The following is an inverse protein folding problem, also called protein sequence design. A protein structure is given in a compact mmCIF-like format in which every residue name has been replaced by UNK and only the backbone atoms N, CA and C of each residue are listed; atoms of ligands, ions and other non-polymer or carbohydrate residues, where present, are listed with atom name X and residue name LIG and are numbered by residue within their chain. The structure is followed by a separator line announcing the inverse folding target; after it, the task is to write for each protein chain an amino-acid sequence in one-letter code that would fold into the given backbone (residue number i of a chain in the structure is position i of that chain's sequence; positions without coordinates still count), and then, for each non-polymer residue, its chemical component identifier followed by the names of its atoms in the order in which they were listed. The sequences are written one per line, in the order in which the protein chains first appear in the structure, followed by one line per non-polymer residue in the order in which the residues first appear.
data_IF_808528415222
#
_entry.id   IF_808528415222
#
_cell.length_a   1.000
_cell.length_b   1.000
_cell.length_c   1.000
_cell.angle_alpha   90.00
_cell.angle_beta   90.00
_cell.angle_gamma   90.00
#
_symmetry.space_group_name_H-M   'P 1'
#
loop_
_entity.id
_entity.type
_entity.pdbx_description
1 polymer ?
#
# COMPACT_ATOMS: atom_id res chain seq x y z
N UNK A 1 -3.59 26.80 -12.48
CA UNK A 1 -2.84 27.79 -12.40
C UNK A 1 -2.43 28.08 -11.22
N UNK A 2 -2.94 28.56 -10.59
CA UNK A 2 -3.02 28.92 -9.21
C UNK A 2 -2.01 27.97 -8.05
N UNK A 3 -2.62 26.62 -8.28
CA UNK A 3 -2.12 25.80 -7.26
C UNK A 3 -0.73 25.53 -7.88
N UNK A 4 -0.30 25.38 -8.94
CA UNK A 4 1.09 25.53 -9.38
C UNK A 4 2.19 26.60 -9.18
N UNK A 5 1.86 27.27 -9.34
CA UNK A 5 2.00 29.20 -8.53
C UNK A 5 2.31 29.26 -7.09
N UNK A 6 1.55 28.84 -6.50
CA UNK A 6 1.81 28.70 -4.90
C UNK A 6 2.53 27.72 -4.06
N UNK A 7 2.87 26.02 -5.40
CA UNK A 7 3.29 25.68 -5.02
C UNK A 7 5.35 25.97 -5.07
N UNK A 8 5.42 27.16 -6.32
CA UNK A 8 6.82 27.34 -6.82
C UNK A 8 6.95 28.38 -5.82
N UNK A 9 6.30 29.16 -5.19
CA UNK A 9 5.95 30.17 -4.34
C UNK A 9 6.57 29.51 -2.98
N UNK A 10 6.41 28.18 -3.13
CA UNK A 10 6.40 27.51 -1.15
C UNK A 10 5.37 27.58 -0.21
N UNK A 11 4.88 28.27 -0.52
CA UNK A 11 3.20 28.84 0.08
C UNK A 11 2.56 27.26 0.42
N UNK A 12 2.50 26.30 -0.58
CA UNK A 12 2.39 24.66 0.16
C UNK A 12 2.93 24.18 1.06
N UNK A 13 4.57 24.56 0.77
CA UNK A 13 5.61 23.78 1.81
C UNK A 13 5.60 24.69 3.66
N UNK A 14 5.35 25.91 3.67
CA UNK A 14 5.25 26.87 4.49
C UNK A 14 3.67 25.72 5.25
N UNK A 15 2.15 25.65 4.38
CA UNK A 15 1.62 25.30 4.46
C UNK A 15 1.69 24.09 5.47
N UNK A 16 1.98 23.08 4.81
CA UNK A 16 2.36 21.41 5.30
C UNK A 16 3.27 21.55 6.74
N UNK A 17 4.34 22.48 6.66
CA UNK A 17 4.96 22.48 7.54
C UNK A 17 4.23 23.25 8.99
N UNK A 18 3.32 24.25 8.74
CA UNK A 18 2.36 24.00 9.44
C UNK A 18 1.07 23.49 10.29
N UNK A 19 0.82 22.63 9.17
CA UNK A 19 -0.20 21.08 9.73
C UNK A 19 1.20 20.23 10.21
N UNK A 20 2.03 19.93 10.18
CA UNK A 20 2.61 19.22 10.86
C UNK A 20 2.85 19.77 12.14
N UNK A 21 2.90 20.86 12.70
CA UNK A 21 3.48 21.55 13.85
C UNK A 21 2.14 21.34 14.45
N UNK A 22 0.90 21.64 14.26
CA UNK A 22 -0.59 21.23 14.87
C UNK A 22 -0.41 19.79 15.66
N UNK A 23 -0.20 18.49 14.57
CA UNK A 23 -0.72 17.34 14.74
C UNK A 23 0.88 16.51 15.78
N UNK A 24 2.19 16.86 15.45
CA UNK A 24 3.22 16.09 15.80
C UNK A 24 2.86 16.31 17.28
N UNK A 25 2.75 16.90 18.09
CA UNK A 25 2.91 16.54 19.12
C UNK A 25 1.87 15.89 20.18
N UNK A 26 0.73 15.71 19.08
CA UNK A 26 -0.63 14.99 19.26
C UNK A 26 0.00 13.53 19.44
N UNK A 27 -1.00 12.89 20.63
CA UNK A 27 -1.05 10.99 20.39
C UNK A 27 -1.14 10.51 19.10
N UNK A 28 -0.07 10.13 18.09
CA UNK A 28 -1.17 9.14 16.98
C UNK A 28 -1.27 8.32 17.30
N UNK A 29 -2.54 7.73 16.30
CA UNK A 29 -2.72 6.32 15.90
C UNK A 29 -1.75 5.25 15.75
N UNK A 30 -1.76 4.65 16.19
CA UNK A 30 -0.73 3.29 16.03
C UNK A 30 -1.41 2.41 14.93
N UNK A 31 -2.09 2.26 14.36
CA UNK A 31 -2.38 1.57 13.57
C UNK A 31 -3.42 2.39 12.65
N UNK A 32 -3.16 2.52 11.27
CA UNK A 32 -3.93 3.11 10.01
C UNK A 32 -3.97 1.96 9.01
N UNK A 33 -5.25 2.11 8.28
CA UNK A 33 -5.72 1.04 7.08
C UNK A 33 -6.11 2.20 6.24
N UNK A 34 -5.61 1.80 4.92
CA UNK A 34 -5.67 2.64 3.70
C UNK A 34 -6.44 1.99 2.73
N UNK A 35 -7.53 2.26 2.17
CA UNK A 35 -8.12 2.03 0.59
C UNK A 35 -7.66 2.87 -0.17
N UNK A 36 -6.96 2.28 -1.40
CA UNK A 36 -6.11 2.82 -2.47
C UNK A 36 -7.99 3.18 -3.73
N UNK A 37 -8.85 3.81 -3.24
CA UNK A 37 -9.75 4.27 -4.25
C UNK A 37 -10.04 5.22 -4.84
N UNK A 38 -10.08 5.88 -6.05
CA UNK A 38 -10.55 6.85 -6.76
C UNK A 38 -9.25 6.85 -7.90
N UNK A 39 -8.57 5.80 -8.08
CA UNK A 39 -7.78 5.80 -9.46
C UNK A 39 -8.37 5.55 -10.61
N UNK A 40 -9.25 5.03 -11.31
CA UNK A 40 -9.78 5.20 -12.07
C UNK A 40 -10.42 6.50 -12.80
N UNK A 41 -11.06 6.65 -11.53
CA UNK A 41 -11.90 8.30 -11.45
C UNK A 41 -11.06 9.67 -12.03
N UNK A 42 -9.59 9.16 -11.06
CA UNK A 42 -8.63 10.16 -11.27
C UNK A 42 -8.17 10.42 -13.03
N UNK A 43 -8.04 9.02 -13.26
CA UNK A 43 -7.46 8.84 -14.99
C UNK A 43 -8.65 9.24 -15.85
N UNK A 44 -9.71 9.02 -15.63
CA UNK A 44 -10.47 9.53 -16.51
C UNK A 44 -10.81 10.89 -16.26
N UNK A 45 -11.07 11.88 -14.93
CA UNK A 45 -11.17 13.26 -15.16
C UNK A 45 -9.72 13.54 -15.61
N UNK A 46 -8.74 13.25 -16.42
CA UNK A 46 -7.15 13.77 -17.02
C UNK A 46 -7.39 13.30 -18.62
N UNK A 47 -8.41 12.53 -18.75
CA UNK A 47 -8.69 11.55 -19.89
C UNK A 47 -7.47 10.68 -20.43
N UNK A 48 -7.10 10.10 -19.35
CA UNK A 48 -6.65 8.54 -19.17
C UNK A 48 -6.83 7.81 -18.97
N UNK A 49 -6.23 6.41 -19.96
CA UNK A 49 -6.19 5.11 -19.33
C UNK A 49 -6.54 4.59 -18.26
N UNK A 50 -7.34 3.54 -17.27
CA UNK A 50 -7.01 3.26 -15.94
C UNK A 50 -5.90 2.95 -15.04
N UNK A 51 -4.80 2.49 -16.01
CA UNK A 51 -3.97 1.84 -15.43
C UNK A 51 -2.58 2.86 -15.35
N UNK A 52 -2.44 4.10 -16.05
CA UNK A 52 -2.27 5.52 -15.07
C UNK A 52 -2.93 5.87 -13.98
N UNK A 53 -3.91 5.76 -13.96
CA UNK A 53 -4.30 6.18 -12.35
C UNK A 53 -3.80 5.20 -11.33
N UNK A 54 -3.49 4.10 -11.67
CA UNK A 54 -3.14 2.78 -10.69
C UNK A 54 -1.59 3.36 -10.48
N UNK A 55 -0.98 3.61 -11.47
CA UNK A 55 0.53 4.15 -11.14
C UNK A 55 0.65 5.39 -10.36
N UNK A 56 0.07 6.11 -10.49
CA UNK A 56 -0.11 7.53 -10.01
C UNK A 56 -0.78 7.18 -8.19
N UNK A 57 -1.16 6.20 -8.40
CA UNK A 57 -1.79 5.96 -6.50
C UNK A 57 -0.70 5.32 -6.01
N UNK A 58 -0.07 4.70 -7.05
CA UNK A 58 1.17 3.60 -6.03
C UNK A 58 2.14 4.65 -6.28
N UNK A 59 2.28 6.05 -6.85
CA UNK A 59 3.26 6.85 -6.51
C UNK A 59 3.31 7.44 -5.32
N UNK A 60 1.81 7.80 -5.66
CA UNK A 60 1.37 8.40 -4.44
C UNK A 60 1.57 7.75 -2.64
N UNK A 61 1.40 6.37 -2.68
CA UNK A 61 1.54 5.80 -1.21
C UNK A 61 3.09 5.75 -1.15
N UNK A 62 3.86 5.79 -1.90
CA UNK A 62 5.05 5.90 -1.14
C UNK A 62 5.68 7.33 -0.47
N UNK A 63 4.77 8.32 -1.00
CA UNK A 63 4.68 9.32 0.12
C UNK A 63 4.25 9.19 1.09
N UNK A 64 2.92 8.76 0.74
CA UNK A 64 2.48 8.53 2.30
C UNK A 64 2.77 7.54 3.30
N UNK A 65 3.49 6.51 2.66
CA UNK A 65 4.62 5.33 3.78
C UNK A 65 5.39 6.50 4.26
N UNK A 66 5.91 7.87 3.67
CA UNK A 66 6.91 8.30 4.51
C UNK A 66 6.54 9.50 5.14
N UNK A 67 5.06 9.86 5.41
CA UNK A 67 3.99 10.60 6.44
C UNK A 67 3.99 9.57 7.53
N UNK A 68 3.90 8.53 6.95
CA UNK A 68 3.30 7.88 8.30
C UNK A 68 4.15 7.37 9.31
N UNK A 69 5.86 7.12 9.04
CA UNK A 69 7.23 6.45 9.24
C UNK A 69 7.04 8.58 10.38
N UNK A 70 7.57 9.43 9.23
CA UNK A 70 8.22 10.67 10.25
C UNK A 70 6.76 10.98 11.01
N UNK A 71 5.27 10.36 11.09
CA UNK A 71 4.90 10.95 12.16
C UNK A 71 5.03 9.51 13.55
N UNK A 72 5.49 8.72 13.36
CA UNK A 72 5.66 7.56 13.85
C UNK A 72 4.70 6.31 14.26
N UNK A 73 3.94 6.55 13.32
CA UNK A 73 2.61 5.61 12.96
C UNK A 73 3.22 4.40 13.01
N UNK A 74 3.16 3.34 13.88
CA UNK A 74 4.06 2.19 13.83
C UNK A 74 3.79 0.87 12.69
N UNK A 75 2.19 1.15 12.48
CA UNK A 75 1.39 0.11 11.73
C UNK A 75 0.86 0.70 10.79
N UNK A 76 1.00 0.11 9.38
CA UNK A 76 0.23 0.49 8.09
C UNK A 76 -0.66 -1.06 7.60
N UNK A 77 -1.82 -0.67 7.36
CA UNK A 77 -2.61 -2.26 6.19
C UNK A 77 -2.75 -1.44 4.88
N UNK A 78 -2.67 -1.73 3.92
CA UNK A 78 -2.93 -0.94 2.57
C UNK A 78 -3.75 -1.55 1.76
N UNK A 79 -4.81 -2.04 1.28
CA UNK A 79 -5.73 -2.67 0.82
C UNK A 79 -5.12 -2.42 -0.46
N UNK A 80 -4.86 -3.11 -1.24
CA UNK A 80 -4.20 -2.96 -2.87
C UNK A 80 -4.91 -3.52 -3.58
N UNK A 81 -5.78 -4.60 -3.66
CA UNK A 81 -6.12 -6.10 -4.67
C UNK A 81 -7.54 -6.37 -3.64
N UNK A 82 -8.77 -6.67 -4.08
CA UNK A 82 -9.81 -7.40 -3.24
C UNK A 82 -9.62 -8.98 -4.32
N UNK A 83 -10.23 -9.50 -3.79
CA UNK A 83 -10.23 -10.90 -4.45
C UNK A 83 -11.78 -11.04 -5.70
N UNK A 84 -12.71 -9.75 -5.21
CA UNK A 84 -13.94 -9.24 -6.46
C UNK A 84 -13.08 -8.48 -7.57
N UNK A 85 -11.60 -7.88 -7.35
CA UNK A 85 -10.27 -7.47 -8.42
C UNK A 85 -10.56 -8.57 -9.17
N UNK A 86 -10.07 -9.67 -9.09
CA UNK A 86 -9.84 -10.79 -10.05
C UNK A 86 -10.62 -10.71 -10.91
N UNK A 87 -11.81 -10.59 -11.08
CA UNK A 87 -12.97 -10.62 -12.02
C UNK A 87 -12.97 -9.44 -13.09
N UNK A 88 -11.74 -8.56 -12.99
CA UNK A 88 -11.50 -7.29 -14.01
C UNK A 88 -11.44 -7.80 -15.58
N UNK A 89 -11.30 -6.76 -16.51
CA UNK A 89 -10.99 -7.53 -17.58
C UNK A 89 -9.65 -7.52 -17.68
N UNK A 90 -9.71 -8.57 -18.44
CA UNK A 90 -7.93 -9.29 -18.73
C UNK A 90 -6.79 -8.18 -18.81
N UNK A 91 -6.79 -7.23 -19.86
CA UNK A 91 -6.00 -6.23 -19.92
C UNK A 91 -5.73 -5.21 -18.37
N UNK A 92 -6.83 -4.59 -18.05
CA UNK A 92 -6.53 -4.38 -16.47
C UNK A 92 -5.85 -4.81 -15.39
N UNK A 93 -6.05 -6.05 -15.52
CA UNK A 93 -5.65 -7.04 -14.63
C UNK A 93 -4.12 -7.07 -14.62
N UNK A 94 -3.65 -7.61 -15.72
CA UNK A 94 -2.58 -7.66 -16.32
C UNK A 94 -1.79 -6.13 -15.85
N UNK A 95 -2.40 -5.14 -16.37
CA UNK A 95 -1.63 -4.13 -15.70
C UNK A 95 -1.15 -3.97 -14.57
N UNK A 96 -2.48 -4.32 -13.77
CA UNK A 96 -2.05 -4.14 -12.49
C UNK A 96 -0.99 -4.95 -11.82
N UNK A 97 -0.84 -5.81 -12.00
CA UNK A 97 -0.32 -7.45 -11.69
C UNK A 97 1.50 -6.61 -12.66
N UNK A 98 1.03 -5.94 -13.14
CA UNK A 98 2.78 -5.31 -14.01
C UNK A 98 2.80 -3.78 -13.11
N UNK A 99 2.03 -3.15 -12.45
CA UNK A 99 2.05 -2.47 -11.16
C UNK A 99 2.72 -2.41 -10.02
N UNK A 100 1.86 -3.91 -9.78
CA UNK A 100 2.26 -4.37 -8.56
C UNK A 100 3.67 -4.99 -8.44
N UNK A 101 4.23 -5.35 -9.58
CA UNK A 101 5.48 -6.14 -9.65
C UNK A 101 6.51 -4.99 -9.54
N UNK A 102 6.54 -3.83 -10.55
CA UNK A 102 7.36 -2.91 -10.33
C UNK A 102 7.42 -2.40 -8.65
N UNK A 103 6.18 -2.06 -8.39
CA UNK A 103 6.54 -1.39 -7.13
C UNK A 103 6.85 -2.17 -5.95
N UNK A 104 7.16 -3.63 -5.85
CA UNK A 104 7.21 -4.81 -5.13
C UNK A 104 8.83 -4.60 -5.34
N UNK A 105 9.42 -4.79 -6.67
CA UNK A 105 11.10 -4.65 -7.10
C UNK A 105 11.48 -3.23 -6.14
N UNK A 106 11.13 -2.00 -6.40
CA UNK A 106 11.19 -0.51 -5.79
C UNK A 106 11.50 -1.04 -4.38
N UNK A 107 10.19 -1.84 -3.97
CA UNK A 107 10.38 -1.57 -2.36
C UNK A 107 11.50 -2.68 -1.74
N UNK A 108 11.49 -3.79 -2.58
CA UNK A 108 12.69 -4.25 -1.99
C UNK A 108 14.23 -4.21 -2.19
N UNK A 109 14.29 -3.08 -2.94
CA UNK A 109 15.53 -1.99 -3.13
C UNK A 109 15.48 -0.98 -2.60
N UNK A 110 14.65 -0.01 -1.77
CA UNK A 110 14.33 0.71 -1.09
C UNK A 110 15.24 0.71 0.14
N UNK A 111 15.84 1.37 0.38
CA UNK A 111 16.59 1.70 1.58
C UNK A 111 15.85 2.19 2.79
N UNK A 112 14.36 2.65 2.67
CA UNK A 112 13.23 2.78 3.78
C UNK A 112 13.02 1.58 4.39
N UNK A 113 13.17 0.63 3.64
CA UNK A 113 12.95 -0.74 4.20
C UNK A 113 13.88 -1.00 5.77
N UNK A 114 15.20 -0.64 5.53
CA UNK A 114 16.53 -0.54 6.91
C UNK A 114 16.65 0.36 7.52
N UNK A 115 16.52 1.44 6.82
CA UNK A 115 16.08 2.93 7.96
C UNK A 115 15.51 2.96 8.63
N UNK A 116 14.03 2.10 7.90
CA UNK A 116 12.76 2.49 9.66
C UNK A 116 12.58 1.11 9.95
N UNK A 117 13.68 -0.06 9.59
CA UNK A 117 13.26 -1.29 10.24
C UNK A 117 11.69 -2.11 10.03
N UNK A 118 11.01 -2.08 8.69
CA UNK A 118 10.25 -2.30 8.49
C UNK A 118 9.90 -3.93 8.32
N UNK A 119 8.65 -3.96 9.15
CA UNK A 119 8.63 -5.50 8.79
C UNK A 119 7.38 -5.97 7.84
N UNK A 120 7.30 -6.16 6.46
CA UNK A 120 6.86 -6.34 5.43
C UNK A 120 6.03 -7.71 6.37
N UNK A 121 4.33 -7.76 5.74
CA UNK A 121 3.51 -9.19 5.53
C UNK A 121 2.62 -8.78 4.41
N UNK A 122 2.92 -9.95 3.53
CA UNK A 122 1.07 -10.07 2.39
C UNK A 122 0.27 -10.98 3.27
N UNK A 123 -1.09 -10.21 2.80
CA UNK A 123 -1.96 -11.66 3.61
C UNK A 123 -3.38 -10.94 2.46
N UNK A 124 -3.86 -12.17 2.51
CA UNK A 124 -5.21 -12.42 1.20
C UNK A 124 -4.84 -13.95 0.58
N UNK A 125 -5.39 -14.13 -0.38
CA UNK A 125 -5.14 -15.24 -1.21
C UNK A 125 -4.14 -14.96 -2.29
N UNK A 126 -2.60 -15.47 -1.32
CA UNK A 126 -1.60 -14.82 -2.19
C UNK A 126 -1.59 -16.16 -3.72
N UNK A 127 -2.02 -17.25 -3.20
CA UNK A 127 -2.22 -18.44 -4.02
C UNK A 127 -3.30 -18.40 -5.55
N UNK A 128 -3.41 -16.98 -5.61
CA UNK A 128 -4.71 -16.38 -7.17
C UNK A 128 -3.65 -16.11 -7.50
N UNK A 129 -2.42 -15.39 -7.03
CA UNK A 129 -1.47 -13.69 -7.94
C UNK A 129 -0.92 -14.75 -8.89
N UNK A 130 -0.09 -14.20 -9.72
CA UNK A 130 0.56 -14.79 -10.84
C UNK A 130 1.92 -14.85 -9.88
N UNK A 131 2.78 -16.13 -10.41
CA UNK A 131 3.85 -17.27 -9.40
C UNK A 131 5.10 -16.14 -9.19
N UNK A 132 4.85 -15.31 -10.67
CA UNK A 132 6.12 -14.28 -10.01
C UNK A 132 5.90 -12.84 -8.77
N UNK A 133 4.42 -12.52 -8.32
CA UNK A 133 3.95 -11.44 -7.48
C UNK A 133 4.60 -12.23 -6.60
N UNK A 134 3.97 -13.95 -6.62
CA UNK A 134 4.12 -14.34 -5.51
C UNK A 134 5.53 -14.61 -4.49
N UNK A 135 6.52 -14.79 -5.52
CA UNK A 135 7.84 -14.62 -5.10
C UNK A 135 8.77 -13.44 -5.11
N UNK A 136 8.31 -12.60 -5.47
CA UNK A 136 8.39 -10.85 -4.74
C UNK A 136 7.97 -10.61 -3.18
N UNK A 137 6.59 -11.32 -3.50
CA UNK A 137 6.16 -11.39 -2.12
C UNK A 137 6.96 -11.72 -0.25
N UNK A 138 7.09 -13.03 -0.94
CA UNK A 138 8.03 -13.83 -0.15
C UNK A 138 9.46 -13.89 -0.13
N UNK A 139 10.14 -13.17 -0.98
CA UNK A 139 11.23 -12.60 -1.28
C UNK A 139 11.46 -10.72 -0.16
N UNK A 140 10.68 -10.12 -0.30
CA UNK A 140 9.85 -9.14 0.89
C UNK A 140 9.83 -9.21 2.16
N UNK A 141 9.35 -10.45 2.48
CA UNK A 141 8.65 -11.07 3.78
C UNK A 141 10.13 -11.30 4.03
N UNK A 142 10.74 -12.31 3.68
CA UNK A 142 11.69 -13.04 4.13
C UNK A 142 13.02 -12.13 3.96
N UNK A 143 13.19 -10.80 3.35
CA UNK A 143 14.47 -9.74 3.63
C UNK A 143 13.82 -9.04 5.17
N UNK A 144 12.35 -8.90 5.39
CA UNK A 144 12.38 -8.01 6.18
C UNK A 144 11.65 -8.69 7.92
N UNK A 145 11.56 -9.78 7.55
CA UNK A 145 11.37 -10.85 8.76
C UNK A 145 12.37 -10.57 10.10
N UNK A 146 13.14 -10.08 10.14
CA UNK A 146 13.71 -10.01 11.35
C UNK A 146 13.60 -7.91 12.08
N UNK A 147 12.95 -7.41 10.94
CA UNK A 147 12.72 -5.77 11.63
C UNK A 147 11.45 -6.06 12.40
N UNK A 148 11.37 -4.95 13.39
CA UNK A 148 10.39 -5.59 14.37
C UNK A 148 9.51 -3.69 15.06
N UNK A 149 10.33 -2.69 14.07
CA UNK A 149 10.10 -0.94 14.17
C UNK A 149 8.56 -0.30 13.78
N UNK A 150 8.41 -1.05 12.41
CA UNK A 150 7.09 -0.77 11.72
C UNK A 150 6.51 -1.74 11.03
N UNK A 151 5.21 -1.61 10.65
CA UNK A 151 4.63 -2.67 9.86
C UNK A 151 3.75 -2.34 8.91
N UNK A 152 4.26 -2.89 7.65
CA UNK A 152 3.08 -3.00 6.23
C UNK A 152 2.52 -4.05 6.40
N UNK A 153 1.38 -4.11 6.50
CA UNK A 153 0.34 -5.31 5.92
C UNK A 153 0.25 -4.88 4.31
N UNK A 154 0.30 -5.44 3.48
CA UNK A 154 -0.33 -5.56 2.22
C UNK A 154 -1.55 -6.57 2.12
N UNK A 155 -2.96 -6.17 2.08
CA UNK A 155 -4.04 -7.18 1.87
C UNK A 155 -4.19 -6.68 -0.07
N UNK A 156 -3.33 -7.61 -0.53
CA UNK A 156 -3.86 -7.99 -1.81
C UNK A 156 -4.55 -9.77 -2.15
N UNK A 157 -4.97 -9.34 -3.31
CA UNK A 157 -6.09 -10.67 -3.26
C UNK A 157 -6.93 -11.18 -2.42
N UNK A 158 -7.19 -9.89 -1.32
CA UNK A 158 -7.77 -9.98 -0.39
C UNK A 158 -9.60 -9.41 0.21
N UNK A 159 -10.33 -10.38 0.50
CA UNK A 159 -11.62 -10.14 1.22
C UNK A 159 -11.85 -10.69 2.52
N UNK A 160 -11.95 -9.59 3.35
CA UNK A 160 -12.10 -9.72 4.68
C UNK A 160 -13.06 -10.71 5.11
N UNK A 161 -14.39 -11.11 4.62
CA UNK A 161 -15.28 -12.13 4.98
C UNK A 161 -14.48 -13.29 4.33
N UNK A 162 -13.83 -13.11 3.57
CA UNK A 162 -12.99 -14.53 3.08
C UNK A 162 -12.11 -15.22 3.86
N UNK A 163 -11.56 -13.87 4.39
CA UNK A 163 -10.34 -13.84 5.68
C UNK A 163 -10.91 -14.68 6.99
N UNK A 164 -12.28 -13.95 7.45
CA UNK A 164 -12.84 -14.72 8.68
C UNK A 164 -13.47 -16.02 8.33
N UNK A 165 -13.82 -16.44 7.07
CA UNK A 165 -13.82 -17.80 7.40
C UNK A 165 -13.05 -18.87 6.93
N UNK A 166 -11.94 -18.30 6.20
CA UNK A 166 -10.43 -19.19 6.74
C UNK A 166 -9.87 -19.47 7.62
N UNK A 167 -9.95 -18.58 8.57
CA UNK A 167 -9.65 -18.49 10.12
C UNK A 167 -9.98 -19.51 10.76
N UNK A 168 -11.75 -19.18 11.03
CA UNK A 168 -12.78 -20.44 11.58
C UNK A 168 -12.55 -21.65 10.54
N UNK A 169 -11.94 -21.83 9.67
CA UNK A 169 -12.03 -23.14 9.18
C UNK A 169 -10.19 -24.04 9.42
N UNK A 170 -9.62 -22.95 10.03
CA UNK A 170 -7.96 -23.31 10.40
C UNK A 170 -8.51 -23.43 11.69
N UNK A 171 -9.05 -22.70 12.73
CA UNK A 171 -9.94 -23.67 13.66
C UNK A 171 -10.20 -24.58 14.47
N UNK A 172 -11.02 -24.94 13.14
CA UNK A 172 -11.85 -26.18 13.49
C UNK A 172 -10.80 -27.65 12.79
N UNK A 173 -10.12 -26.93 11.62
CA UNK A 173 -9.06 -28.16 11.38
C UNK A 173 -7.73 -28.43 12.82
N UNK A 174 -7.64 -27.34 13.38
CA UNK A 174 -6.81 -27.61 14.84
C UNK A 174 -7.34 -28.41 15.99
N UNK A 175 -8.63 -28.35 15.74
CA UNK A 175 -9.27 -29.11 16.64
C UNK A 175 -9.96 -30.26 16.52
N UNK A 176 -9.65 -30.77 15.49
CA UNK A 176 -10.09 -32.14 14.70
C UNK A 176 -8.85 -33.12 14.78
#
# INVERSE_FOLDING_TARGET
MLRTVLTALGVYKLYEKWLYHQVKDHKMPEHIAIILDGNRRWARSKGLPPWLGHEAGAKKLKEVLKWIFDLNIRIVTIYALSTENLNRDKVELEHLFRIAELYLKDFINSSILDKYEVHFKAIGKIDLLPEKIQKLLKELENKTRKYNKYYINLAIAYGGRSEIIEATKNIVKDVL
#
